data_IF_192397995799
#
_entry.id   IF_192397995799
#
_cell.length_a   1.000
_cell.length_b   1.000
_cell.length_c   1.000
_cell.angle_alpha   90.00
_cell.angle_beta   90.00
_cell.angle_gamma   90.00
#
_symmetry.space_group_name_H-M   'P 1'
#
loop_
_entity.id
_entity.type
_entity.pdbx_description
1 polymer ?
#
# COMPACT_ATOMS: atom_id res chain seq x y z
N UNK A 1 42.28 -15.06 3.58
CA UNK A 1 41.02 -14.82 2.91
C UNK A 1 40.19 -14.08 3.14
N UNK A 2 40.03 -12.78 2.76
CA UNK A 2 39.01 -12.16 2.99
C UNK A 2 37.80 -11.93 2.18
N UNK A 3 36.90 -12.02 2.90
CA UNK A 3 35.60 -11.57 2.60
C UNK A 3 34.26 -12.46 2.86
N UNK A 4 33.26 -11.97 3.94
CA UNK A 4 32.49 -11.48 3.62
C UNK A 4 31.41 -10.52 4.71
N UNK A 5 32.19 -9.52 4.38
CA UNK A 5 31.31 -8.52 5.63
C UNK A 5 30.29 -7.86 4.89
N UNK A 6 28.86 -8.20 5.43
CA UNK A 6 27.38 -8.08 5.75
C UNK A 6 27.60 -6.86 5.13
N UNK A 7 28.55 -5.95 4.08
CA UNK A 7 28.11 -4.22 4.22
C UNK A 7 26.46 -4.14 3.75
N UNK A 8 25.78 -3.13 4.97
CA UNK A 8 24.39 -2.77 5.09
C UNK A 8 24.98 -1.43 4.45
N UNK A 9 24.77 -1.15 3.41
CA UNK A 9 25.14 0.34 2.93
C UNK A 9 24.34 1.55 3.93
N UNK A 10 25.02 2.53 4.17
CA UNK A 10 24.32 3.24 5.19
C UNK A 10 22.82 3.89 4.44
N UNK A 11 21.62 3.80 5.43
CA UNK A 11 20.52 3.62 4.88
C UNK A 11 20.72 5.93 3.98
N UNK A 12 20.60 5.63 2.83
CA UNK A 12 20.19 6.56 1.75
C UNK A 12 19.37 7.38 2.27
N UNK A 13 19.60 9.16 2.34
CA UNK A 13 18.41 9.85 2.58
C UNK A 13 16.94 9.27 1.50
N UNK A 14 15.99 8.47 2.54
CA UNK A 14 14.97 7.99 2.14
C UNK A 14 13.79 9.00 2.32
N UNK A 15 13.08 9.20 1.31
CA UNK A 15 12.08 10.66 1.72
C UNK A 15 10.93 10.55 1.08
N UNK A 16 9.70 9.95 2.23
CA UNK A 16 8.60 9.56 1.14
C UNK A 16 7.91 11.13 1.03
N UNK A 17 6.69 11.14 -0.03
CA UNK A 17 6.80 12.30 -0.10
C UNK A 17 4.99 12.11 -1.11
N UNK A 18 4.33 13.21 -1.19
CA UNK A 18 2.93 13.45 -1.79
C UNK A 18 3.50 13.56 -3.48
N UNK A 19 2.84 12.75 -4.54
CA UNK A 19 2.80 12.72 -5.48
C UNK A 19 1.76 13.27 -6.40
N UNK A 20 1.60 13.14 -7.95
CA UNK A 20 0.64 13.68 -8.97
C UNK A 20 0.42 12.00 -9.33
N UNK A 21 -0.82 11.72 -9.44
CA UNK A 21 -0.92 10.25 -10.23
C UNK A 21 0.04 9.75 -10.97
N UNK A 22 0.37 10.50 -12.11
CA UNK A 22 1.33 10.16 -13.18
C UNK A 22 2.52 9.94 -12.65
N UNK A 23 3.25 10.57 -11.90
CA UNK A 23 4.23 10.33 -11.35
C UNK A 23 4.37 8.68 -10.67
N UNK A 24 3.44 8.53 -10.79
CA UNK A 24 3.31 6.57 -9.96
C UNK A 24 3.41 5.40 -11.60
N UNK A 25 2.84 6.27 -12.28
CA UNK A 25 2.20 5.19 -13.31
C UNK A 25 3.58 4.51 -14.20
N UNK A 26 4.68 4.87 -14.28
CA UNK A 26 5.91 4.35 -14.77
C UNK A 26 6.47 3.02 -14.14
N UNK A 27 6.27 3.44 -12.81
CA UNK A 27 6.61 2.22 -11.75
C UNK A 27 5.14 1.46 -11.74
N UNK A 28 4.25 1.62 -11.63
CA UNK A 28 3.25 0.63 -11.52
C UNK A 28 3.22 0.33 -12.88
N UNK A 29 2.82 0.29 -14.15
CA UNK A 29 3.48 -0.18 -15.33
C UNK A 29 4.26 -1.14 -15.42
N UNK A 30 5.76 -1.16 -15.28
CA UNK A 30 7.09 -1.45 -14.67
C UNK A 30 6.75 -2.89 -13.99
N UNK A 31 6.25 -2.69 -12.92
CA UNK A 31 6.32 -3.80 -11.63
C UNK A 31 5.01 -4.74 -11.57
N UNK A 32 3.73 -4.05 -11.90
CA UNK A 32 2.70 -4.74 -11.66
C UNK A 32 1.95 -5.62 -13.01
N UNK A 33 2.04 -5.00 -13.70
CA UNK A 33 1.87 -5.57 -15.32
C UNK A 33 2.60 -4.93 -16.31
N UNK A 34 4.00 -5.26 -16.50
CA UNK A 34 4.95 -4.74 -17.76
C UNK A 34 4.37 -5.26 -18.61
N UNK A 35 4.04 -6.31 -19.23
CA UNK A 35 3.42 -6.89 -20.48
C UNK A 35 2.15 -6.33 -20.75
N UNK A 36 1.17 -5.46 -19.98
CA UNK A 36 0.32 -5.19 -20.43
C UNK A 36 0.00 -3.90 -20.85
N UNK A 37 -0.71 -3.36 -21.58
CA UNK A 37 -1.03 -1.66 -22.18
C UNK A 37 -0.69 -1.05 -20.97
N UNK A 38 -0.27 0.38 -20.80
CA UNK A 38 -0.50 1.31 -19.53
C UNK A 38 -1.45 1.55 -19.11
N UNK A 39 -2.65 1.74 -19.81
CA UNK A 39 -3.68 1.66 -19.29
C UNK A 39 -4.56 0.73 -18.53
N UNK A 40 -3.87 -0.72 -18.12
CA UNK A 40 -4.05 -1.70 -17.05
C UNK A 40 -3.56 -1.01 -15.74
N UNK A 41 -2.70 0.14 -15.41
CA UNK A 41 -2.27 0.50 -14.64
C UNK A 41 -3.24 2.04 -13.97
N UNK A 42 -3.53 2.36 -15.08
CA UNK A 42 -4.39 3.66 -14.44
C UNK A 42 -5.65 3.33 -13.68
N UNK A 43 -6.38 3.93 -13.03
CA UNK A 43 -7.38 4.06 -12.34
C UNK A 43 -8.06 4.92 -12.37
N UNK A 44 -9.50 5.01 -12.32
CA UNK A 44 -10.65 5.99 -12.54
C UNK A 44 -10.36 7.26 -11.78
N UNK A 45 -10.19 6.42 -10.37
CA UNK A 45 -9.84 7.66 -9.55
C UNK A 45 -8.88 8.00 -9.05
N UNK A 46 -7.49 7.48 -9.75
CA UNK A 46 -6.33 8.60 -9.86
C UNK A 46 -6.48 10.36 -9.89
N UNK A 47 -7.21 10.82 -10.83
CA UNK A 47 -7.83 12.47 -10.31
C UNK A 47 -8.25 12.95 -8.66
N UNK A 48 -8.70 11.89 -8.01
CA UNK A 48 -8.98 12.55 -6.41
C UNK A 48 -7.96 11.31 -5.23
N UNK A 49 -7.34 10.77 -5.68
CA UNK A 49 -6.21 9.69 -4.92
C UNK A 49 -5.27 10.63 -3.76
N UNK A 50 -5.08 10.15 -3.13
CA UNK A 50 -3.27 10.65 -2.22
C UNK A 50 -2.27 9.37 -2.97
N UNK A 51 -1.21 10.38 -3.71
CA UNK A 51 -0.36 9.30 -3.80
C UNK A 51 0.97 9.48 -3.09
N UNK A 52 1.56 8.66 -2.71
CA UNK A 52 2.92 8.90 -2.31
C UNK A 52 4.04 7.89 -2.72
N UNK A 53 4.92 8.83 -3.39
CA UNK A 53 6.47 7.79 -3.94
C UNK A 53 7.61 7.77 -2.94
N UNK A 54 8.58 7.02 -2.46
CA UNK A 54 9.62 7.09 -1.95
C UNK A 54 11.13 7.40 -2.84
N UNK A 55 11.86 8.14 -2.60
CA UNK A 55 12.81 8.91 -3.34
C UNK A 55 13.93 8.13 -2.88
N UNK A 56 14.96 7.80 -3.42
CA UNK A 56 16.66 7.71 -2.65
C UNK A 56 17.69 8.86 -3.02
N UNK A 57 18.11 9.46 -2.24
CA UNK A 57 18.87 10.50 -2.32
C UNK A 57 18.56 11.64 -3.15
N UNK A 58 19.13 12.57 -4.44
CA UNK A 58 19.10 12.96 -4.95
C UNK A 58 17.51 12.59 -6.23
N UNK A 59 17.45 11.21 -6.16
CA UNK A 59 17.31 11.21 -7.72
C UNK A 59 15.37 11.77 -7.35
N UNK A 60 15.21 11.86 -8.64
CA UNK A 60 13.76 12.86 -8.67
C UNK A 60 12.75 11.33 -9.28
N UNK A 61 13.15 10.18 -9.29
CA UNK A 61 12.10 8.65 -9.79
C UNK A 61 11.92 8.06 -8.67
N UNK A 62 10.82 7.75 -8.01
CA UNK A 62 10.39 7.09 -6.89
C UNK A 62 11.16 5.85 -7.08
N UNK A 63 11.19 4.91 -6.33
CA UNK A 63 11.61 3.49 -6.31
C UNK A 63 10.75 2.82 -5.39
N UNK A 64 9.60 3.25 -4.86
CA UNK A 64 8.01 3.06 -4.26
C UNK A 64 7.43 3.72 -4.68
N UNK A 65 5.82 3.14 -4.94
CA UNK A 65 4.79 3.92 -4.92
C UNK A 65 3.66 3.29 -4.21
N UNK A 66 2.42 4.34 -3.95
CA UNK A 66 1.42 3.58 -3.07
C UNK A 66 0.19 4.71 -3.62
N UNK A 67 -0.87 4.15 -3.56
CA UNK A 67 -2.26 5.28 -3.70
C UNK A 67 -3.29 5.09 -2.75
N UNK A 68 -4.01 5.94 -1.97
CA UNK A 68 -5.03 5.86 -1.10
C UNK A 68 -6.16 6.61 -1.75
N UNK A 69 -7.30 6.13 -1.58
CA UNK A 69 -8.27 6.63 -1.85
C UNK A 69 -9.57 5.73 -0.45
N UNK A 70 -10.39 7.44 -0.23
CA UNK A 70 -11.80 6.95 0.36
C UNK A 70 -12.44 6.18 -0.26
N UNK A 71 -12.59 5.09 0.22
CA UNK A 71 -13.62 3.77 0.23
C UNK A 71 -13.90 2.62 1.22
N UNK A 72 -15.23 2.58 1.14
CA UNK A 72 -15.98 1.64 1.97
C UNK A 72 -15.08 0.10 2.38
N UNK A 73 -14.82 -0.57 3.61
CA UNK A 73 -14.17 -1.72 3.67
C UNK A 73 -15.63 -2.32 3.43
N UNK A 74 -15.36 -3.52 2.41
CA UNK A 74 -16.39 -4.82 1.99
C UNK A 74 -16.86 -5.13 3.01
N UNK A 75 -18.10 -5.78 3.20
CA UNK A 75 -18.67 -6.34 4.64
C UNK A 75 -18.94 -7.76 3.79
N UNK A 76 -17.86 -8.74 4.67
CA UNK A 76 -18.15 -10.21 4.05
C UNK A 76 -19.33 -10.74 5.05
N UNK A 77 -19.91 -11.45 4.95
CA UNK A 77 -21.41 -12.27 5.20
C UNK A 77 -20.36 -13.20 6.24
N UNK A 78 -19.55 -13.37 6.68
CA UNK A 78 -19.39 -14.22 8.33
C UNK A 78 -18.40 -13.16 8.76
N UNK A 79 -18.24 -11.59 8.56
CA UNK A 79 -17.00 -10.89 9.24
C UNK A 79 -18.28 -10.04 10.33
N UNK A 80 -19.60 -10.19 10.64
CA UNK A 80 -20.37 -9.24 12.04
C UNK A 80 -18.91 -9.22 12.88
N UNK A 81 -17.78 -8.90 13.09
CA UNK A 81 -17.39 -8.24 14.32
C UNK A 81 -18.48 -6.82 14.54
N UNK A 82 -19.29 -7.42 16.02
CA UNK A 82 -20.45 -6.48 16.46
C UNK A 82 -19.26 -5.14 16.75
N UNK A 83 -19.78 -4.06 15.86
CA UNK A 83 -19.47 -2.60 16.03
C UNK A 83 -20.32 -2.14 17.11
N UNK A 84 -20.34 -1.78 17.72
CA UNK A 84 -21.41 -1.08 18.92
C UNK A 84 -21.71 0.10 18.26
N UNK A 85 -23.07 0.34 18.27
CA UNK A 85 -23.52 1.61 17.85
C UNK A 85 -22.85 2.98 18.67
N UNK A 86 -21.86 3.46 18.31
CA UNK A 86 -21.13 4.74 18.94
C UNK A 86 -22.11 5.62 17.82
N UNK A 87 -22.35 6.39 19.19
CA UNK A 87 -23.49 7.60 18.64
C UNK A 87 -22.24 9.15 18.10
N UNK A 88 -21.52 8.25 17.55
CA UNK A 88 -20.51 9.02 17.03
C UNK A 88 -20.57 8.90 15.01
N UNK A 89 -19.30 9.74 14.36
CA UNK A 89 -19.29 10.14 12.89
C UNK A 89 -19.00 8.37 12.27
N UNK A 90 -19.66 8.06 11.05
CA UNK A 90 -19.27 6.51 10.56
C UNK A 90 -17.67 6.06 10.57
N UNK A 91 -17.15 4.84 10.57
CA UNK A 91 -15.90 4.66 10.77
C UNK A 91 -15.39 4.83 8.98
N UNK A 92 -14.30 5.58 8.89
CA UNK A 92 -13.92 5.95 7.69
C UNK A 92 -13.09 5.41 7.50
N UNK A 93 -13.32 4.52 6.43
CA UNK A 93 -12.36 3.07 5.78
C UNK A 93 -11.56 4.13 4.40
N UNK A 94 -10.67 4.01 4.33
CA UNK A 94 -8.99 3.97 3.32
C UNK A 94 -8.96 2.98 2.98
N UNK A 95 -8.95 2.58 1.27
CA UNK A 95 -8.00 1.69 0.72
C UNK A 95 -6.96 2.17 0.05
N UNK A 96 -5.28 1.57 -0.08
CA UNK A 96 -4.80 1.55 -0.91
C UNK A 96 -4.52 0.89 -1.77
N UNK A 97 -4.40 1.34 -3.16
CA UNK A 97 -4.29 0.49 -4.30
C UNK A 97 -2.54 0.51 -5.04
N UNK A 98 -2.30 -0.30 -5.68
CA UNK A 98 -1.53 0.11 -7.11
C UNK A 98 0.21 0.48 -6.11
N UNK A 99 0.33 -0.60 -4.84
CA UNK A 99 2.12 -0.62 -4.28
C UNK A 99 2.64 -1.37 -4.93
N UNK A 100 3.51 -0.74 -5.42
CA UNK A 100 5.24 -1.24 -6.11
C UNK A 100 5.76 -0.61 -5.59
N UNK A 101 7.22 -1.63 -5.86
CA UNK A 101 8.61 -1.18 -5.30
C UNK A 101 9.53 -1.76 -6.48
N UNK A 102 10.08 -1.02 -7.03
CA UNK A 102 10.91 -1.50 -8.07
C UNK A 102 11.84 -2.69 -7.45
N UNK A 103 12.25 -3.96 -8.52
CA UNK A 103 13.26 -5.02 -8.09
C UNK A 103 14.42 -4.75 -6.76
N UNK A 104 14.93 -3.80 -7.87
CA UNK A 104 16.25 -3.33 -7.39
C UNK A 104 16.30 -2.75 -6.42
N UNK A 105 15.46 -2.26 -5.71
CA UNK A 105 15.69 -1.66 -4.08
C UNK A 105 14.44 -2.20 -2.91
N UNK A 106 14.04 -3.84 -3.41
CA UNK A 106 13.26 -4.83 -2.52
C UNK A 106 14.22 -5.18 -1.31
N UNK A 107 13.58 -6.20 -0.53
CA UNK A 107 14.10 -6.32 0.21
C UNK A 107 15.16 -5.27 1.48
N UNK A 108 14.92 -4.26 1.08
CA UNK A 108 15.88 -2.99 1.95
C UNK A 108 14.82 -2.32 2.98
N UNK A 109 13.57 -2.80 3.20
CA UNK A 109 12.63 -1.90 4.06
C UNK A 109 11.97 -0.87 3.74
N UNK A 110 12.10 -0.24 2.14
CA UNK A 110 11.64 0.59 1.28
C UNK A 110 9.91 0.50 1.49
N UNK A 111 9.61 -0.41 0.90
CA UNK A 111 7.75 -0.61 0.99
C UNK A 111 7.35 -0.48 2.78
N UNK A 112 8.36 -1.10 3.61
CA UNK A 112 7.43 -1.05 4.88
C UNK A 112 7.64 0.29 5.05
N UNK A 113 8.45 1.42 5.02
CA UNK A 113 8.55 2.82 5.17
C UNK A 113 7.47 3.18 4.80
N UNK A 114 7.62 2.66 3.47
CA UNK A 114 6.14 3.56 2.44
C UNK A 114 4.78 3.02 3.41
N UNK A 115 4.67 1.97 3.55
CA UNK A 115 3.60 1.33 4.41
C UNK A 115 2.86 2.16 5.44
N UNK A 116 3.93 2.18 6.47
CA UNK A 116 3.52 2.82 7.47
C UNK A 116 3.81 4.18 7.56
N UNK A 117 4.37 4.79 6.95
CA UNK A 117 3.93 6.35 6.15
C UNK A 117 2.24 6.97 5.84
N UNK A 118 1.78 5.73 4.90
CA UNK A 118 0.52 5.89 4.56
C UNK A 118 -0.19 5.51 5.22
N UNK A 119 -0.24 4.52 6.32
CA UNK A 119 -1.31 4.12 7.60
C UNK A 119 -0.98 5.70 8.63
N UNK A 120 -0.11 6.29 8.62
CA UNK A 120 -0.10 6.98 9.77
C UNK A 120 -0.93 8.41 8.90
N UNK A 121 -0.94 8.40 7.75
CA UNK A 121 -1.43 9.56 6.76
C UNK A 121 -2.87 9.61 6.52
N UNK A 122 -3.41 7.91 6.86
CA UNK A 122 -4.53 7.66 6.75
C UNK A 122 -5.40 7.86 7.61
N UNK A 123 -4.76 7.78 8.91
CA UNK A 123 -5.09 8.19 10.48
C UNK A 123 -5.69 9.95 10.33
N UNK A 124 -4.08 10.15 10.26
CA UNK A 124 -3.73 11.73 10.96
C UNK A 124 -4.18 12.44 10.22
N UNK A 125 -4.49 12.38 8.56
CA UNK A 125 -4.69 13.15 7.66
C UNK A 125 -5.92 13.23 6.93
N UNK A 126 -6.42 12.10 6.69
CA UNK A 126 -7.51 11.12 5.98
C UNK A 126 -8.99 11.15 7.21
N UNK A 127 -8.28 11.10 8.30
CA UNK A 127 -9.66 10.83 9.45
C UNK A 127 -9.94 9.60 9.44
N UNK A 128 -9.09 8.37 8.92
CA UNK A 128 -9.38 7.05 8.82
C UNK A 128 -9.23 6.26 9.75
N UNK A 129 -10.30 5.24 10.37
CA UNK A 129 -10.25 4.55 11.53
C UNK A 129 -9.90 3.29 10.57
N UNK A 130 -9.91 2.60 9.70
CA UNK A 130 -9.53 1.49 9.22
C UNK A 130 -9.16 1.98 7.71
N UNK A 131 -7.45 1.11 7.49
CA UNK A 131 -7.03 0.85 5.89
C UNK A 131 -6.84 -0.09 5.52
N UNK A 132 -7.28 -0.45 4.53
CA UNK A 132 -7.76 -2.13 3.97
C UNK A 132 -7.15 -1.47 2.06
N UNK A 133 -6.61 -3.53 1.70
CA UNK A 133 -6.39 -3.91 0.36
C UNK A 133 -7.04 -5.01 -0.24
N UNK A 134 -6.91 -4.84 -1.54
CA UNK A 134 -6.95 -6.20 -1.99
C UNK A 134 -4.85 -6.56 -2.12
N UNK A 135 -4.79 -7.71 -2.01
CA UNK A 135 -3.23 -7.72 -1.55
C UNK A 135 -3.20 -9.73 -2.77
N UNK A 136 -2.06 -9.56 -3.38
CA UNK A 136 -1.38 -10.69 -3.88
C UNK A 136 -1.77 -11.83 -3.08
N UNK A 137 -2.35 -13.01 -2.60
CA UNK A 137 -2.03 -13.94 -1.79
C UNK A 137 -1.08 -14.21 -1.74
N UNK A 138 0.23 -14.39 -2.81
CA UNK A 138 1.57 -14.61 -2.32
C UNK A 138 2.08 -13.54 -1.06
N UNK A 139 1.07 -12.57 -1.35
CA UNK A 139 1.94 -11.11 -0.32
C UNK A 139 1.41 -10.99 1.03
N UNK A 140 -0.12 -11.84 1.27
CA UNK A 140 0.00 -12.25 2.84
C UNK A 140 1.16 -12.26 3.80
N UNK A 141 2.03 -13.19 3.70
CA UNK A 141 2.46 -13.13 5.26
C UNK A 141 3.61 -11.81 5.11
N UNK A 142 3.80 -11.01 4.23
CA UNK A 142 4.30 -9.42 4.11
C UNK A 142 3.77 -8.74 5.10
N UNK A 143 2.43 -8.68 4.46
CA UNK A 143 1.46 -7.57 4.83
C UNK A 143 1.07 -8.06 7.00
N UNK A 144 0.90 -9.48 7.23
CA UNK A 144 0.73 -10.09 8.33
C UNK A 144 1.66 -9.58 9.42
N UNK A 145 3.34 -9.35 8.71
CA UNK A 145 4.24 -9.59 9.86
C UNK A 145 4.54 -7.70 9.78
N UNK A 146 3.44 -6.75 9.37
CA UNK A 146 3.37 -5.72 9.33
C UNK A 146 2.19 -5.11 9.75
N UNK A 147 1.12 -5.71 10.18
CA UNK A 147 -0.08 -5.77 11.28
C UNK A 147 -1.43 -5.62 10.33
N UNK A 148 -1.35 -6.39 8.99
CA UNK A 148 -2.80 -6.24 8.59
C UNK A 148 -3.34 -7.84 8.73
N UNK A 149 -4.90 -7.76 8.73
CA UNK A 149 -4.61 -8.97 9.17
C UNK A 149 -5.98 -9.39 7.80
N UNK A 150 -5.40 -10.82 7.35
CA UNK A 150 -6.78 -11.30 6.14
C UNK A 150 -8.02 -11.13 6.30
N UNK A 151 -9.22 -10.94 5.80
CA UNK A 151 -10.48 -10.91 5.63
C UNK A 151 -11.12 -11.29 4.90
N UNK A 152 -12.33 -12.18 4.84
CA UNK A 152 -12.89 -12.70 3.85
C UNK A 152 -12.38 -13.83 3.20
N UNK A 153 -13.31 -14.01 1.84
CA UNK A 153 -12.90 -15.36 1.17
C UNK A 153 -11.40 -14.70 0.19
N UNK A 154 -10.79 -15.85 -0.49
CA UNK A 154 -9.44 -15.49 -1.38
C UNK A 154 -10.52 -15.35 -2.96
N UNK A 155 -10.39 -14.84 -4.08
CA UNK A 155 -10.41 -14.45 -5.20
C UNK A 155 -10.08 -13.95 -6.30
N UNK A 156 -10.09 -14.44 -7.46
CA UNK A 156 -9.44 -14.37 -8.58
C UNK A 156 -9.37 -12.55 -9.38
N UNK A 157 -8.41 -12.38 -9.95
CA UNK A 157 -8.24 -11.44 -10.95
C UNK A 157 -7.58 -11.24 -12.12
N UNK A 158 -7.74 -11.86 -12.98
CA UNK A 158 -7.49 -12.79 -14.09
C UNK A 158 -7.17 -14.18 -13.77
N UNK A 159 -5.79 -14.11 -13.72
CA UNK A 159 -5.08 -15.62 -13.43
C UNK A 159 -4.38 -15.27 -11.83
N UNK A 160 -4.16 -14.39 -11.09
CA UNK A 160 -3.63 -14.60 -10.29
C UNK A 160 -4.64 -13.86 -8.82
N UNK A 161 -4.48 -14.78 -7.66
CA UNK A 161 -5.62 -14.99 -6.54
C UNK A 161 -5.21 -13.67 -5.64
N UNK A 162 -6.11 -13.05 -4.48
CA UNK A 162 -6.05 -12.19 -3.98
C UNK A 162 -6.72 -12.74 -2.89
N UNK A 163 -6.38 -11.82 -1.55
CA UNK A 163 -7.13 -12.17 -0.42
C UNK A 163 -7.27 -9.96 0.10
N UNK A 164 -8.44 -10.14 1.04
CA UNK A 164 -8.31 -8.69 1.71
C UNK A 164 -7.72 -8.75 2.66
N UNK A 165 -6.75 -7.30 2.84
CA UNK A 165 -6.11 -7.40 4.18
C UNK A 165 -6.42 -6.20 4.77
N UNK A 166 -6.72 -5.84 6.12
CA UNK A 166 -7.21 -4.49 6.87
C UNK A 166 -6.50 -4.47 8.26
N UNK A 167 -6.49 -3.55 8.30
CA UNK A 167 -5.77 -2.77 9.51
C UNK A 167 -6.62 -1.86 10.39
N UNK A 168 -6.61 -1.78 11.82
CA UNK A 168 -7.20 -0.71 12.37
C UNK A 168 -6.59 0.40 12.62
N UNK A 169 -6.91 1.47 12.49
CA UNK A 169 -5.73 2.81 12.48
C UNK A 169 -6.41 3.11 14.09
N UNK A 170 -5.29 3.49 15.13
CA UNK A 170 -5.33 3.97 16.17
C UNK A 170 -5.54 5.98 15.66
N UNK A 171 -6.68 6.59 16.49
CA UNK A 171 -6.61 7.56 16.26
C UNK A 171 -6.36 8.25 17.36
N UNK A 172 -5.37 9.28 17.44
CA UNK A 172 -4.16 9.86 18.17
C UNK A 172 -4.92 11.02 18.61
#
# INVERSE_FOLDING_TARGET
MASSDNFVPPLHDLRCLQITADRTVPLRHSVLWPDAPVSHVLLAEDAVGWHYGVFINSNPVPVAVISLFVEDCPIDNGAIGHREENNGAPDKAIRFRKFACDPAYQGRGIGTKLLLHVISVAGSELGGTLLWCDARKTTQPWYERRGLEPFGDVFWKGSVIYVRMKIAIDTV
#
